data_IF_325612208742
#
_entry.id   IF_325612208742
#
_cell.length_a   1.000
_cell.length_b   1.000
_cell.length_c   1.000
_cell.angle_alpha   90.00
_cell.angle_beta   90.00
_cell.angle_gamma   90.00
#
_symmetry.space_group_name_H-M   'P 1'
#
loop_
_entity.id
_entity.type
_entity.pdbx_description
1 polymer ?
#
# COMPACT_ATOMS: atom_id res chain seq x y z
N UNK A 1 27.43 0.71 -7.11
CA UNK A 1 26.74 0.39 -8.16
C UNK A 1 25.66 -0.26 -8.32
N UNK A 2 24.30 0.41 -9.20
CA UNK A 2 23.07 -0.48 -9.25
C UNK A 2 23.21 -1.62 -10.08
N UNK A 3 22.67 -2.92 -9.68
CA UNK A 3 22.56 -4.36 -9.92
C UNK A 3 21.45 -4.47 -10.86
N UNK A 4 20.96 -4.11 -11.19
CA UNK A 4 19.32 -4.49 -12.54
C UNK A 4 19.45 -6.09 -13.07
N UNK A 5 18.42 -6.67 -12.97
CA UNK A 5 18.18 -7.88 -13.45
C UNK A 5 17.12 -8.07 -13.96
N UNK A 6 17.03 -8.25 -15.37
CA UNK A 6 15.37 -8.42 -15.65
C UNK A 6 15.17 -9.87 -16.12
N UNK A 7 14.31 -10.70 -16.30
CA UNK A 7 13.61 -11.88 -16.64
C UNK A 7 12.42 -12.09 -17.42
N UNK A 8 12.69 -12.54 -18.17
CA UNK A 8 11.00 -12.76 -18.72
C UNK A 8 10.60 -14.20 -19.11
N UNK A 9 9.00 -14.52 -18.18
CA UNK A 9 8.58 -15.53 -17.63
C UNK A 9 7.54 -15.45 -17.06
N UNK A 10 6.80 -16.27 -17.20
CA UNK A 10 6.07 -16.75 -15.98
C UNK A 10 6.12 -16.09 -14.22
N UNK A 11 5.86 -15.18 -13.76
CA UNK A 11 6.46 -14.68 -12.48
C UNK A 11 6.39 -15.62 -11.60
N UNK A 12 5.12 -16.59 -11.36
CA UNK A 12 4.90 -18.00 -10.72
C UNK A 12 6.41 -18.84 -10.75
N UNK A 13 6.32 -19.29 -11.75
CA UNK A 13 7.58 -19.91 -12.11
C UNK A 13 9.11 -19.34 -12.19
N UNK A 14 9.42 -18.26 -12.48
CA UNK A 14 10.53 -17.27 -11.99
C UNK A 14 10.89 -17.50 -10.38
N UNK A 15 9.40 -16.88 -9.87
CA UNK A 15 9.94 -16.72 -8.39
C UNK A 15 10.04 -18.24 -8.02
N UNK A 16 10.62 -19.45 -8.22
CA UNK A 16 11.52 -20.63 -7.70
C UNK A 16 12.59 -20.52 -7.72
N UNK A 17 13.10 -19.66 -8.38
CA UNK A 17 14.73 -19.11 -8.76
C UNK A 17 15.05 -18.36 -7.85
N UNK A 18 14.19 -17.31 -6.91
CA UNK A 18 14.68 -16.17 -6.02
C UNK A 18 15.01 -17.25 -4.77
N UNK A 19 16.20 -16.78 -4.08
CA UNK A 19 16.53 -17.53 -2.89
C UNK A 19 15.80 -17.22 -1.66
N UNK A 20 15.62 -18.06 -0.70
CA UNK A 20 14.72 -17.88 0.56
C UNK A 20 15.06 -16.90 1.27
N UNK A 21 13.54 -15.75 1.30
CA UNK A 21 14.25 -15.02 2.39
C UNK A 21 15.33 -13.38 2.17
N UNK A 22 15.57 -13.13 0.62
CA UNK A 22 16.69 -12.43 -0.01
C UNK A 22 15.64 -11.24 -0.46
N UNK A 23 14.47 -11.26 -0.49
CA UNK A 23 13.84 -10.39 -0.98
C UNK A 23 12.96 -8.93 -0.03
N UNK A 24 13.49 -7.73 0.18
CA UNK A 24 13.27 -6.51 0.87
C UNK A 24 12.02 -5.86 0.86
N UNK A 25 11.76 -5.79 0.05
CA UNK A 25 10.51 -5.32 -0.77
C UNK A 25 9.80 -6.03 -2.01
N UNK A 26 8.61 -5.77 -1.86
CA UNK A 26 7.87 -6.29 -3.35
C UNK A 26 6.58 -5.52 -3.40
N UNK A 27 6.93 -4.84 -4.78
CA UNK A 27 5.70 -3.57 -5.57
C UNK A 27 5.95 -4.03 -6.77
N UNK A 28 4.24 -4.47 -6.95
CA UNK A 28 4.06 -5.16 -8.07
C UNK A 28 2.46 -4.87 -8.18
N UNK A 29 1.95 -4.31 -9.92
CA UNK A 29 0.39 -4.35 -10.18
C UNK A 29 0.33 -5.63 -11.00
N UNK A 30 -0.95 -6.62 -10.43
CA UNK A 30 -0.76 -8.01 -10.02
C UNK A 30 -1.87 -7.34 -11.62
N UNK A 31 -2.24 -8.79 -12.50
CA UNK A 31 -2.96 -9.16 -13.38
C UNK A 31 -4.72 -9.30 -12.85
N UNK A 32 -5.39 -8.45 -13.10
CA UNK A 32 -6.50 -8.60 -12.29
C UNK A 32 -7.76 -9.09 -13.19
N UNK A 33 -7.94 -9.33 -14.04
CA UNK A 33 -8.98 -10.20 -15.44
C UNK A 33 -10.17 -9.36 -15.56
N UNK A 34 -9.26 -7.31 -15.65
CA UNK A 34 -10.19 -6.62 -15.92
C UNK A 34 -10.53 -6.11 -17.63
N UNK A 35 -9.76 -6.83 -18.35
CA UNK A 35 -9.45 -6.65 -20.06
C UNK A 35 -9.62 -8.01 -20.21
N UNK A 36 -10.08 -8.06 -21.81
CA UNK A 36 -9.99 -9.00 -22.98
C UNK A 36 -8.46 -9.86 -23.37
N UNK A 37 -7.23 -8.99 -22.95
CA UNK A 37 -5.85 -9.56 -22.93
C UNK A 37 -5.84 -10.69 -22.05
N UNK A 38 -5.26 -11.45 -22.78
CA UNK A 38 -4.78 -13.08 -22.18
C UNK A 38 -3.79 -12.83 -21.03
N UNK A 39 -2.91 -12.17 -21.00
CA UNK A 39 -2.24 -11.92 -19.89
C UNK A 39 -2.89 -11.47 -18.57
N UNK A 40 -3.91 -10.80 -18.46
CA UNK A 40 -5.11 -10.10 -17.79
C UNK A 40 -5.97 -11.39 -17.09
N UNK A 41 -5.61 -12.20 -16.71
CA UNK A 41 -5.87 -13.54 -16.09
C UNK A 41 -5.46 -13.42 -14.78
N UNK A 42 -6.93 -13.45 -13.44
CA UNK A 42 -6.69 -13.58 -12.41
C UNK A 42 -5.54 -14.05 -11.78
N UNK A 43 -4.63 -13.76 -10.93
CA UNK A 43 -3.53 -14.39 -10.88
C UNK A 43 -3.58 -15.60 -9.39
N UNK A 44 -2.82 -16.74 -9.65
CA UNK A 44 -3.07 -17.92 -8.43
C UNK A 44 -2.86 -16.88 -7.43
N UNK A 45 -3.78 -16.49 -6.34
CA UNK A 45 -3.37 -15.86 -4.77
C UNK A 45 -2.94 -16.90 -4.21
N UNK A 46 -3.36 -18.02 -4.28
CA UNK A 46 -2.77 -19.00 -3.43
C UNK A 46 -0.90 -19.56 -3.55
N UNK A 47 -0.63 -19.62 -4.47
CA UNK A 47 0.47 -19.51 -5.25
C UNK A 47 0.98 -18.58 -5.10
N UNK A 48 0.62 -17.38 -5.28
CA UNK A 48 1.91 -16.04 -4.74
C UNK A 48 1.51 -15.95 -3.37
N UNK A 49 1.56 -15.96 -2.63
CA UNK A 49 1.58 -16.06 -1.09
C UNK A 49 2.09 -16.84 -1.04
N UNK A 50 2.36 -18.48 -1.31
CA UNK A 50 3.13 -19.66 -0.81
C UNK A 50 5.18 -18.53 -1.27
N UNK A 51 4.56 -18.46 -2.41
CA UNK A 51 6.19 -17.91 -3.06
C UNK A 51 6.45 -16.12 -2.42
N UNK A 52 6.10 -15.42 -2.05
CA UNK A 52 5.71 -14.39 -1.11
C UNK A 52 6.92 -14.74 0.11
N UNK A 53 5.90 -15.47 0.65
CA UNK A 53 6.29 -16.28 2.34
C UNK A 53 7.55 -16.61 2.18
N UNK A 54 8.36 -17.64 1.07
CA UNK A 54 9.31 -17.82 0.84
C UNK A 54 10.62 -17.00 1.17
N UNK A 55 10.14 -15.88 0.03
CA UNK A 55 11.49 -15.01 -0.94
C UNK A 55 11.33 -14.08 -0.32
N UNK A 56 10.64 -13.62 0.31
CA UNK A 56 10.12 -11.60 1.59
C UNK A 56 11.24 -12.38 2.84
N UNK A 57 11.86 -11.33 3.33
CA UNK A 57 12.33 -11.23 4.58
C UNK A 57 10.92 -11.11 5.74
N UNK A 58 11.37 -11.40 6.71
CA UNK A 58 9.81 -10.60 7.97
C UNK A 58 9.42 -9.87 8.11
N UNK A 59 10.79 -8.94 7.77
CA UNK A 59 10.15 -7.28 7.83
C UNK A 59 9.87 -6.62 6.78
N UNK A 60 10.03 -7.12 5.38
CA UNK A 60 9.37 -6.85 4.21
C UNK A 60 8.41 -6.46 3.82
N UNK A 61 7.89 -5.26 3.52
CA UNK A 61 6.76 -4.67 2.52
C UNK A 61 6.83 -4.94 1.68
N UNK A 62 5.33 -5.77 1.01
CA UNK A 62 4.35 -5.95 -0.04
C UNK A 62 3.46 -5.22 -0.09
N UNK A 63 3.67 -4.00 -1.12
CA UNK A 63 3.06 -2.98 -1.79
C UNK A 63 2.49 -3.56 -3.05
N UNK A 64 0.73 -3.69 -3.20
CA UNK A 64 0.23 -4.65 -4.09
C UNK A 64 -0.65 -3.57 -4.55
N UNK A 65 -0.63 -3.25 -6.17
CA UNK A 65 -1.74 -2.09 -6.87
C UNK A 65 -2.83 -2.88 -7.34
N UNK A 66 -4.00 -2.41 -7.12
CA UNK A 66 -5.39 -2.98 -7.34
C UNK A 66 -6.90 -2.01 -7.09
N UNK A 67 -7.52 -2.33 -7.80
CA UNK A 67 -8.73 -2.14 -7.82
C UNK A 67 -9.62 -2.38 -7.76
N UNK A 68 -11.32 -2.14 -7.22
CA UNK A 68 -12.17 -2.65 -6.86
C UNK A 68 -12.77 -3.26 -8.60
N UNK A 69 -13.77 -4.72 -8.30
CA UNK A 69 -13.75 -5.35 -7.07
C UNK A 69 -12.37 -6.33 -6.77
N UNK A 70 -11.43 -6.42 -7.66
CA UNK A 70 -9.80 -7.52 -7.00
C UNK A 70 -9.33 -6.93 -5.62
N UNK A 71 -9.30 -5.72 -5.87
CA UNK A 71 -8.65 -5.26 -4.30
C UNK A 71 -9.29 -6.01 -2.89
N UNK A 72 -10.62 -6.30 -2.88
CA UNK A 72 -11.18 -6.94 -2.32
C UNK A 72 -10.91 -8.22 -1.87
N UNK A 73 -10.97 -8.57 -2.82
CA UNK A 73 -10.24 -10.22 -3.19
C UNK A 73 -9.22 -10.72 -3.28
N UNK A 74 -8.04 -9.78 -3.19
CA UNK A 74 -6.72 -9.52 -2.66
C UNK A 74 -6.32 -9.52 -1.26
N UNK A 75 -7.32 -8.55 -0.55
CA UNK A 75 -7.31 -8.04 0.95
C UNK A 75 -7.60 -9.08 1.32
N UNK A 76 -8.59 -10.05 1.29
CA UNK A 76 -9.45 -11.33 2.39
C UNK A 76 -8.25 -12.30 1.68
N UNK A 77 -7.81 -12.43 0.55
CA UNK A 77 -6.88 -13.55 -0.16
C UNK A 77 -5.63 -13.79 1.74
N UNK A 78 -5.20 -12.49 2.32
CA UNK A 78 -4.46 -12.58 3.41
C UNK A 78 -4.39 -12.00 4.68
N UNK A 79 -5.63 -11.97 5.00
CA UNK A 79 -6.05 -11.03 6.11
C UNK A 79 -5.20 -10.96 7.34
N UNK A 80 -4.20 -11.79 7.56
CA UNK A 80 -3.55 -12.42 8.36
C UNK A 80 -2.30 -11.17 8.58
N UNK A 81 -1.86 -11.02 7.07
CA UNK A 81 -0.90 -10.04 6.87
C UNK A 81 -1.10 -8.68 6.03
N UNK A 82 -2.61 -8.17 5.97
CA UNK A 82 -3.30 -7.12 5.65
C UNK A 82 -2.94 -5.84 6.65
N UNK A 83 -2.69 -4.73 5.97
CA UNK A 83 -2.59 -4.17 7.54
C UNK A 83 -3.03 -2.47 7.45
N UNK A 84 -2.60 -2.03 5.84
CA UNK A 84 -3.56 -1.05 5.59
C UNK A 84 -3.90 -0.73 4.22
N UNK A 85 -4.31 0.21 3.64
CA UNK A 85 -4.65 0.36 2.07
C UNK A 85 -4.06 2.08 1.83
N UNK A 86 -3.41 2.60 0.93
CA UNK A 86 -3.01 3.64 0.08
C UNK A 86 -4.10 3.74 -0.54
N UNK A 87 -4.73 5.05 -0.89
CA UNK A 87 -5.59 5.78 -1.95
C UNK A 87 -4.38 6.69 -2.64
N UNK A 88 -4.39 6.03 -3.68
CA UNK A 88 -3.65 7.07 -4.96
C UNK A 88 -4.44 7.78 -5.91
N UNK A 89 -4.72 8.97 -5.75
CA UNK A 89 -5.42 9.92 -6.10
C UNK A 89 -4.88 10.62 -7.35
N UNK A 90 -5.02 10.10 -8.69
CA UNK A 90 -5.08 10.42 -9.94
C UNK A 90 -5.22 12.00 -9.91
N UNK A 91 -4.24 12.66 -10.84
CA UNK A 91 -4.20 14.36 -11.24
C UNK A 91 -5.47 14.01 -12.71
N UNK A 92 -5.61 13.14 -13.08
CA UNK A 92 -6.93 12.66 -14.44
C UNK A 92 -7.60 11.61 -13.85
N UNK A 93 -8.96 11.77 -14.08
CA UNK A 93 -9.76 10.76 -13.85
C UNK A 93 -9.65 9.84 -14.81
N UNK A 94 -9.87 8.46 -14.92
CA UNK A 94 -9.72 7.45 -16.07
C UNK A 94 -11.27 6.64 -16.50
N UNK A 95 -11.22 6.09 -17.29
CA UNK A 95 -12.52 5.49 -17.73
C UNK A 95 -14.02 5.98 -18.35
N UNK A 96 -13.13 7.25 -19.43
CA UNK A 96 -14.43 8.24 -19.94
C UNK A 96 -15.26 7.40 -21.29
N UNK A 97 -15.00 6.59 -21.54
CA UNK A 97 -15.71 5.60 -22.25
C UNK A 97 -16.98 4.89 -21.52
N UNK A 98 -16.76 4.97 -20.31
CA UNK A 98 -17.73 4.23 -19.27
C UNK A 98 -18.34 5.38 -18.52
N UNK A 99 -18.37 6.79 -18.43
CA UNK A 99 -18.60 7.78 -17.95
C UNK A 99 -20.41 7.79 -17.60
N UNK A 100 -21.20 7.10 -18.81
CA UNK A 100 -22.31 7.57 -18.97
C UNK A 100 -23.22 6.40 -17.78
N UNK A 101 -22.72 5.33 -17.34
CA UNK A 101 -22.65 4.30 -16.68
C UNK A 101 -21.75 3.88 -15.31
N UNK A 102 -20.84 4.96 -14.88
CA UNK A 102 -20.34 4.55 -13.79
C UNK A 102 -19.52 6.00 -13.55
N UNK A 103 -19.39 6.18 -12.16
CA UNK A 103 -18.35 7.53 -11.98
C UNK A 103 -17.17 7.07 -12.44
N UNK A 104 -16.25 8.24 -12.93
CA UNK A 104 -14.72 8.15 -13.36
C UNK A 104 -14.02 7.54 -12.65
N UNK A 105 -12.45 6.83 -12.64
CA UNK A 105 -11.91 6.15 -12.15
C UNK A 105 -10.65 7.39 -11.51
N UNK A 106 -10.86 7.86 -10.43
CA UNK A 106 -10.23 8.91 -10.16
C UNK A 106 -9.05 8.39 -9.11
N UNK A 107 -9.01 7.41 -8.69
CA UNK A 107 -7.82 6.80 -7.53
C UNK A 107 -8.10 5.25 -8.10
N UNK A 108 -6.40 4.67 -7.61
CA UNK A 108 -6.44 3.35 -7.15
C UNK A 108 -6.32 2.67 -5.54
N UNK A 109 -6.30 2.12 -5.45
CA UNK A 109 -5.82 0.99 -4.24
C UNK A 109 -4.98 0.39 -4.43
N UNK A 110 -4.10 0.65 -2.99
CA UNK A 110 -2.02 -0.02 -2.95
C UNK A 110 -2.67 -0.56 -1.58
N UNK A 111 -2.17 -2.04 -1.64
CA UNK A 111 -2.43 -2.98 -0.61
C UNK A 111 -1.28 -2.94 0.18
N UNK A 112 -1.15 -3.04 1.58
CA UNK A 112 0.07 -3.30 2.14
C UNK A 112 0.38 -4.13 3.20
N UNK A 113 0.85 -5.34 2.92
CA UNK A 113 0.84 -6.61 4.00
C UNK A 113 2.52 -6.37 4.20
N UNK A 114 2.09 -6.74 5.40
CA UNK A 114 3.78 -6.83 6.07
C UNK A 114 3.65 -8.31 7.47
N UNK A 115 4.44 -9.48 7.57
CA UNK A 115 4.65 -10.12 8.77
C UNK A 115 5.16 -9.10 9.79
N UNK A 116 5.83 -8.81 9.95
CA UNK A 116 6.84 -7.69 10.61
C UNK A 116 6.62 -6.11 10.20
N UNK A 117 6.53 -5.30 11.04
CA UNK A 117 6.95 -3.93 10.79
C UNK A 117 7.76 -3.90 10.22
N UNK A 118 7.40 -3.22 8.47
CA UNK A 118 8.93 -3.00 8.32
C UNK A 118 9.52 -1.36 8.63
N UNK A 119 10.90 -1.23 8.50
CA UNK A 119 11.24 -0.13 8.60
C UNK A 119 11.02 1.24 8.09
N UNK A 120 10.30 2.21 9.02
CA UNK A 120 9.35 3.15 8.69
C UNK A 120 10.04 4.01 8.52
N UNK A 121 10.69 4.92 7.27
CA UNK A 121 11.05 6.47 6.84
C UNK A 121 10.17 7.14 6.87
N UNK A 122 9.66 8.01 8.00
CA UNK A 122 8.72 8.74 8.11
C UNK A 122 9.65 9.94 6.50
N UNK A 123 8.31 10.28 5.65
CA UNK A 123 8.41 11.52 5.01
C UNK A 123 7.13 12.74 5.52
N UNK A 124 8.43 13.82 5.57
CA UNK A 124 7.41 14.55 6.44
C UNK A 124 7.59 15.79 5.28
N UNK A 125 6.17 16.80 4.77
CA UNK A 125 6.79 18.09 4.78
C UNK A 125 7.12 19.30 6.07
N UNK A 126 7.62 20.15 5.47
CA UNK A 126 7.97 21.31 6.39
C UNK A 126 7.50 22.57 5.91
N UNK A 127 7.14 23.49 6.80
CA UNK A 127 6.25 24.60 6.57
C UNK A 127 4.63 24.90 6.82
N UNK A 128 4.48 23.72 7.70
CA UNK A 128 2.66 23.61 8.38
C UNK A 128 3.00 24.72 9.41
N UNK A 129 2.04 25.14 9.70
CA UNK A 129 1.74 25.74 10.79
C UNK A 129 1.38 24.53 11.64
N UNK A 130 2.23 24.84 13.41
CA UNK A 130 1.76 23.65 14.31
C UNK A 130 0.26 23.82 14.79
N UNK A 131 -0.53 23.07 14.18
CA UNK A 131 -1.85 23.06 15.15
C UNK A 131 -1.87 22.91 17.02
N UNK A 132 -2.11 24.01 17.50
CA UNK A 132 -1.85 24.54 18.95
C UNK A 132 -2.97 24.21 19.96
N UNK A 133 -3.90 24.02 19.46
CA UNK A 133 -5.04 23.51 20.08
C UNK A 133 -5.99 22.20 20.14
N UNK A 134 -5.64 21.62 20.88
CA UNK A 134 -5.93 20.05 21.50
C UNK A 134 -6.63 20.24 22.66
N UNK A 135 -8.33 20.30 23.08
CA UNK A 135 -8.95 19.52 23.62
C UNK A 135 -8.74 18.27 23.79
N UNK A 136 -8.11 18.21 24.99
CA UNK A 136 -7.94 16.76 25.71
C UNK A 136 -9.44 16.42 26.24
N UNK A 137 -9.98 15.89 26.50
CA UNK A 137 -11.47 15.33 26.98
C UNK A 137 -10.66 13.94 28.41
N UNK A 138 -10.43 13.94 29.43
CA UNK A 138 -9.87 13.60 30.46
C UNK A 138 -10.78 11.90 30.46
N UNK A 139 -11.83 11.58 29.79
CA UNK A 139 -12.09 10.40 29.67
C UNK A 139 -11.85 9.44 28.42
N UNK A 140 -10.37 8.96 28.56
CA UNK A 140 -10.19 8.13 28.07
C UNK A 140 -10.67 6.69 27.49
N UNK A 141 -11.97 6.69 26.84
CA UNK A 141 -13.15 5.34 26.62
C UNK A 141 -12.28 4.28 26.61
N UNK A 142 -12.97 3.42 26.70
CA UNK A 142 -12.13 1.66 26.90
C UNK A 142 -11.41 1.44 25.54
N UNK A 143 -11.93 1.62 24.53
CA UNK A 143 -11.51 1.47 23.08
C UNK A 143 -9.69 1.54 22.74
N UNK A 144 -8.91 2.48 23.73
CA UNK A 144 -7.53 2.49 22.92
C UNK A 144 -6.72 2.30 24.72
N UNK A 145 -6.07 1.85 24.86
CA UNK A 145 -5.49 1.24 26.50
C UNK A 145 -5.08 2.17 26.62
N UNK A 146 -4.92 2.57 28.31
CA UNK A 146 -4.29 3.33 29.74
C UNK A 146 -3.10 4.62 29.17
N UNK A 147 -3.26 5.62 28.44
CA UNK A 147 -2.57 6.33 28.36
C UNK A 147 -1.36 6.69 29.35
N UNK A 148 0.04 6.80 29.22
CA UNK A 148 0.80 6.81 29.94
C UNK A 148 0.75 8.26 30.28
N UNK A 149 0.46 9.52 31.20
CA UNK A 149 0.70 10.85 31.63
C UNK A 149 1.84 10.91 31.07
N UNK A 150 2.47 12.04 30.11
CA UNK A 150 3.75 12.36 29.63
C UNK A 150 3.18 14.16 29.27
N UNK A 151 3.81 14.79 29.96
CA UNK A 151 4.16 16.43 30.07
C UNK A 151 3.85 17.09 28.31
N UNK A 152 3.44 18.24 28.25
CA UNK A 152 3.15 18.66 27.01
C UNK A 152 4.20 18.49 25.71
N UNK A 153 4.12 17.36 25.48
CA UNK A 153 4.62 17.32 23.90
C UNK A 153 4.07 18.05 23.10
N UNK A 154 4.45 18.87 22.40
CA UNK A 154 3.91 19.49 20.89
C UNK A 154 3.95 18.03 20.22
N UNK A 155 2.72 17.57 19.94
CA UNK A 155 1.85 16.96 18.98
C UNK A 155 2.08 18.17 17.99
N UNK A 156 3.44 18.14 16.94
CA UNK A 156 3.22 18.31 15.76
C UNK A 156 2.46 17.10 14.68
N UNK A 157 0.93 17.46 14.72
CA UNK A 157 0.17 16.65 13.71
C UNK A 157 1.81 16.55 12.56
N UNK A 158 1.49 14.99 12.80
CA UNK A 158 1.96 14.80 11.61
C UNK A 158 0.98 15.12 10.43
N UNK A 159 1.46 15.95 9.68
CA UNK A 159 1.03 16.19 8.62
C UNK A 159 1.31 14.69 7.44
N UNK A 160 1.33 13.63 8.29
CA UNK A 160 0.62 12.04 7.70
C UNK A 160 -0.11 12.63 6.62
N UNK A 161 0.47 12.79 5.14
CA UNK A 161 -0.78 12.93 4.18
C UNK A 161 -1.83 12.27 4.20
N UNK A 162 -2.56 13.53 4.56
CA UNK A 162 -4.23 13.46 4.86
C UNK A 162 -4.85 12.34 4.60
N UNK A 163 -5.28 11.58 5.35
CA UNK A 163 -5.57 10.09 4.24
C UNK A 163 -4.84 9.46 3.64
N UNK A 164 -4.03 9.08 4.30
CA UNK A 164 -3.20 7.97 3.06
C UNK A 164 -2.91 7.86 1.30
N UNK A 165 -3.17 9.18 1.27
CA UNK A 165 -3.63 9.84 -0.18
C UNK A 165 -1.99 10.56 -1.23
N UNK A 166 -1.24 9.39 -1.77
CA UNK A 166 0.19 9.51 -2.04
C UNK A 166 -0.15 10.76 -3.53
N UNK A 167 0.29 11.95 -3.21
CA UNK A 167 0.21 12.74 -4.07
C UNK A 167 1.60 12.54 -5.26
N UNK A 168 0.89 13.00 -6.27
CA UNK A 168 1.85 12.78 -7.78
C UNK A 168 2.46 14.16 -7.25
N UNK A 169 3.89 14.41 -6.69
CA UNK A 169 4.76 15.55 -6.81
C UNK A 169 4.87 15.85 -8.45
N UNK A 170 4.26 17.19 -9.15
CA UNK A 170 5.08 17.17 -10.12
C UNK A 170 6.05 18.29 -9.78
N UNK A 171 7.47 17.90 -10.15
CA UNK A 171 8.44 19.35 -10.31
C UNK A 171 8.11 20.17 -11.60
N UNK A 172 7.52 21.31 -11.02
CA UNK A 172 7.02 22.28 -12.04
C UNK A 172 8.76 22.63 -12.52
N UNK A 173 9.23 22.93 -13.96
CA UNK A 173 10.40 23.37 -14.41
C UNK A 173 9.91 24.28 -14.66
#
# INVERSE_FOLDING_TARGET
>A
MINIDLQLGDCLHLMNEIPNKSVDMVCCDLPYGATNCKWDTCIDLQELWRHYRRITKPNSAIVLFAQTPFDKVLGVSNLDWLRYEIIWEKTSATGHLNAKKMPLKAHENILIFYRKLPVYNPQKTTGHKPVNNFVKYEDNGECYGKTKKESRVAVQLRDTLEVSKFFQVTSKK
#
